data_IF_041157125372
#
_entry.id   IF_041157125372
#
_cell.length_a   1.000
_cell.length_b   1.000
_cell.length_c   1.000
_cell.angle_alpha   90.00
_cell.angle_beta   90.00
_cell.angle_gamma   90.00
#
_symmetry.space_group_name_H-M   'P 1'
#
loop_
_entity.id
_entity.type
_entity.pdbx_description
1 polymer ?
#
# COMPACT_ATOMS: atom_id res chain seq x y z
N UNK A 1 93.50 -28.15 33.08
CA UNK A 1 92.93 -26.99 32.96
C UNK A 1 92.26 -26.59 34.05
N UNK A 2 92.40 -25.59 34.45
CA UNK A 2 91.83 -25.37 36.07
C UNK A 2 90.97 -25.02 35.53
N UNK A 3 89.68 -25.40 36.95
CA UNK A 3 88.43 -25.41 37.13
C UNK A 3 87.86 -24.20 37.42
N UNK A 4 88.20 -22.95 37.54
CA UNK A 4 87.95 -21.76 37.04
C UNK A 4 87.66 -21.48 35.64
N UNK A 5 88.27 -22.18 35.00
CA UNK A 5 88.48 -21.71 33.47
C UNK A 5 87.18 -22.27 32.57
N UNK A 6 87.14 -23.55 32.84
CA UNK A 6 86.02 -23.79 32.53
C UNK A 6 84.21 -23.37 33.25
N UNK A 7 84.33 -23.20 34.32
CA UNK A 7 83.09 -22.21 34.86
C UNK A 7 83.26 -21.17 34.00
N UNK A 8 83.89 -20.35 33.71
CA UNK A 8 84.03 -19.48 33.32
C UNK A 8 83.29 -19.49 31.88
N UNK A 9 84.33 -19.94 30.92
CA UNK A 9 83.61 -20.43 29.82
C UNK A 9 82.12 -20.83 29.66
N UNK A 10 82.02 -22.01 30.48
CA UNK A 10 80.26 -21.93 30.79
C UNK A 10 79.37 -20.73 31.04
N UNK A 11 79.58 -19.98 31.54
CA UNK A 11 78.78 -18.87 31.78
C UNK A 11 78.69 -17.86 30.74
N UNK A 12 80.06 -17.99 30.37
CA UNK A 12 80.24 -17.03 28.56
C UNK A 12 78.93 -17.86 27.80
N UNK A 13 79.06 -19.50 27.74
CA UNK A 13 78.18 -20.07 26.60
C UNK A 13 76.43 -19.95 27.11
N UNK A 14 76.20 -19.80 28.10
CA UNK A 14 74.77 -19.12 28.76
C UNK A 14 73.99 -18.01 28.93
N UNK A 15 75.23 -16.90 28.72
CA UNK A 15 75.20 -15.31 28.06
C UNK A 15 74.69 -15.55 26.99
N UNK A 16 75.44 -15.97 25.99
CA UNK A 16 75.72 -16.06 23.96
C UNK A 16 74.15 -16.67 24.18
N UNK A 17 73.92 -17.90 24.62
CA UNK A 17 72.64 -18.41 24.29
C UNK A 17 71.27 -17.62 24.68
N UNK A 18 71.71 -16.95 25.76
CA UNK A 18 70.37 -15.94 26.27
C UNK A 18 69.86 -15.26 25.47
N UNK A 19 71.53 -14.68 24.84
CA UNK A 19 71.28 -13.49 24.00
C UNK A 19 70.62 -13.65 22.63
N UNK A 20 70.82 -15.02 21.83
CA UNK A 20 70.72 -15.72 20.64
C UNK A 20 68.95 -15.53 20.73
N UNK A 21 68.66 -16.03 22.13
CA UNK A 21 67.21 -16.37 22.09
C UNK A 21 66.27 -15.10 22.05
N UNK A 22 66.87 -14.43 23.00
CA UNK A 22 66.56 -12.73 23.03
C UNK A 22 66.22 -12.17 22.15
N UNK A 23 66.99 -11.92 20.94
CA UNK A 23 67.08 -11.64 19.52
C UNK A 23 65.91 -12.62 18.66
N UNK A 24 66.32 -13.59 18.89
CA UNK A 24 65.15 -14.21 17.46
C UNK A 24 63.71 -14.13 18.53
N UNK A 25 63.20 -13.79 19.49
CA UNK A 25 62.02 -13.30 19.80
C UNK A 25 61.67 -12.19 19.38
N UNK A 26 60.68 -12.13 18.57
CA UNK A 26 59.81 -11.23 18.09
C UNK A 26 59.27 -10.21 18.92
N UNK A 27 60.19 -8.98 19.92
CA UNK A 27 59.73 -8.39 21.02
C UNK A 27 58.36 -7.44 20.56
N UNK A 28 58.42 -7.18 19.32
CA UNK A 28 57.07 -5.95 18.88
C UNK A 28 55.54 -6.90 18.78
N UNK A 29 55.57 -8.07 18.70
CA UNK A 29 54.28 -8.87 18.47
C UNK A 29 53.70 -9.48 19.80
N UNK A 30 54.85 -9.29 21.19
CA UNK A 30 53.95 -9.44 22.65
C UNK A 30 52.93 -8.38 22.66
N UNK A 31 52.11 -8.44 23.25
CA UNK A 31 51.66 -7.52 23.43
C UNK A 31 50.70 -7.61 24.75
N UNK A 32 51.56 -7.21 25.89
CA UNK A 32 51.96 -7.31 27.08
C UNK A 32 50.89 -6.21 27.29
N UNK A 33 49.72 -6.67 27.91
CA UNK A 33 47.93 -6.39 28.48
C UNK A 33 47.25 -5.19 27.58
N UNK A 34 46.82 -6.12 26.42
CA UNK A 34 45.98 -5.57 25.45
C UNK A 34 45.03 -6.30 25.19
N UNK A 35 43.92 -6.58 26.33
CA UNK A 35 42.58 -7.09 26.04
C UNK A 35 42.18 -6.52 24.84
N UNK A 36 42.35 -7.18 23.58
CA UNK A 36 41.28 -6.56 22.71
C UNK A 36 39.59 -6.79 22.99
N UNK A 37 39.20 -6.36 23.12
CA UNK A 37 37.73 -5.99 23.12
C UNK A 37 36.83 -6.25 21.63
N UNK A 38 36.49 -7.75 21.32
CA UNK A 38 36.22 -7.76 19.87
C UNK A 38 34.98 -6.73 19.58
N UNK A 39 34.77 -6.16 18.52
CA UNK A 39 33.64 -5.26 18.15
C UNK A 39 32.27 -6.65 18.16
N UNK A 40 30.97 -6.09 19.02
CA UNK A 40 29.82 -6.50 18.77
C UNK A 40 29.24 -7.41 17.02
N UNK A 41 29.17 -8.42 17.26
CA UNK A 41 28.60 -9.13 16.30
C UNK A 41 26.96 -8.90 16.48
N UNK A 42 26.58 -8.13 15.11
CA UNK A 42 24.95 -7.88 15.30
C UNK A 42 24.38 -8.64 14.04
N UNK A 43 23.35 -9.70 14.08
CA UNK A 43 22.54 -9.79 13.41
C UNK A 43 21.21 -8.99 12.64
N UNK A 44 21.50 -8.86 11.48
CA UNK A 44 20.39 -7.71 10.83
C UNK A 44 18.94 -8.69 10.29
N UNK A 45 17.87 -8.89 10.98
CA UNK A 45 16.92 -9.74 10.24
C UNK A 45 16.11 -9.19 9.58
N UNK A 46 15.23 -8.75 8.57
CA UNK A 46 14.80 -8.36 7.64
C UNK A 46 13.29 -9.30 7.55
N UNK A 47 12.32 -8.64 8.26
CA UNK A 47 10.89 -9.26 8.21
C UNK A 47 10.22 -8.24 7.04
N UNK A 48 9.10 -9.69 6.11
CA UNK A 48 8.25 -8.76 5.35
C UNK A 48 7.18 -8.88 5.56
N UNK A 49 5.94 -8.59 5.78
CA UNK A 49 4.78 -9.14 6.00
C UNK A 49 3.81 -9.21 4.76
N UNK A 50 3.46 -10.08 4.07
CA UNK A 50 2.21 -9.85 3.05
C UNK A 50 0.97 -10.25 3.13
N UNK A 51 0.09 -9.37 3.13
CA UNK A 51 -1.19 -9.32 3.76
C UNK A 51 -1.80 -10.01 2.57
N UNK A 52 -2.92 -10.59 2.38
CA UNK A 52 -3.91 -10.65 0.87
C UNK A 52 -5.48 -10.67 1.88
N UNK A 53 -5.87 -9.37 1.41
CA UNK A 53 -6.94 -9.24 1.97
C UNK A 53 -8.30 -9.76 0.84
N UNK A 54 -9.43 -10.20 0.66
CA UNK A 54 -10.35 -10.05 -0.16
C UNK A 54 -11.11 -8.89 0.29
N UNK A 55 -11.77 -8.31 -0.92
CA UNK A 55 -12.16 -6.75 -1.41
C UNK A 55 -13.82 -6.58 -0.32
N UNK A 56 -13.87 -5.92 0.72
CA UNK A 56 -14.83 -6.10 2.05
C UNK A 56 -15.87 -5.23 1.13
N UNK A 57 -15.34 -4.07 0.44
CA UNK A 57 -16.56 -3.21 0.70
C UNK A 57 -16.73 -3.24 -1.63
N UNK A 58 -18.10 -3.33 -1.78
CA UNK A 58 -18.43 -3.14 -3.48
C UNK A 58 -19.47 -1.79 -3.48
N UNK A 59 -19.35 -1.14 -4.41
CA UNK A 59 -20.41 0.02 -4.43
C UNK A 59 -21.04 0.03 -5.90
N UNK A 60 -21.79 -0.06 -6.26
CA UNK A 60 -22.88 -0.47 -7.46
C UNK A 60 -23.42 1.27 -7.16
N UNK A 61 -24.12 1.64 -8.93
CA UNK A 61 -24.68 2.44 -8.76
C UNK A 61 -25.82 1.82 -9.88
N UNK A 62 -27.14 2.31 -10.39
CA UNK A 62 -28.14 1.85 -10.85
C UNK A 62 -28.80 3.39 -10.82
N UNK A 63 -28.57 4.14 -12.40
CA UNK A 63 -29.68 4.52 -12.66
C UNK A 63 -30.74 4.63 -14.26
N UNK A 64 -32.09 5.20 -13.52
CA UNK A 64 -32.52 5.16 -14.83
C UNK A 64 -33.62 6.19 -15.38
N UNK A 65 -33.07 6.46 -16.55
CA UNK A 65 -33.68 7.65 -17.36
C UNK A 65 -35.03 7.33 -18.10
N UNK A 66 -35.76 7.82 -18.17
CA UNK A 66 -37.26 7.94 -18.93
C UNK A 66 -37.45 9.24 -19.67
N UNK A 67 -38.09 9.09 -21.27
CA UNK A 67 -37.94 10.55 -21.82
C UNK A 67 -39.78 10.33 -21.74
N UNK A 68 -40.43 11.15 -21.58
CA UNK A 68 -41.99 11.29 -21.66
C UNK A 68 -42.24 13.07 -22.38
N UNK A 69 -43.70 12.84 -22.89
CA UNK A 69 -43.90 14.38 -23.28
C UNK A 69 -44.38 14.98 -22.16
N UNK A 70 -45.10 14.28 -21.28
CA UNK A 70 -45.58 14.86 -19.90
C UNK A 70 -44.04 14.83 -18.70
N UNK A 71 -43.89 16.09 -18.37
CA UNK A 71 -42.88 15.87 -17.23
C UNK A 71 -43.81 15.34 -15.72
N UNK A 72 -45.07 14.88 -15.74
CA UNK A 72 -45.04 14.62 -14.51
C UNK A 72 -44.82 13.01 -14.70
N UNK A 73 -45.35 12.47 -15.79
CA UNK A 73 -45.49 10.96 -16.09
C UNK A 73 -44.11 10.85 -16.03
N UNK A 74 -43.02 11.68 -16.80
CA UNK A 74 -41.59 11.11 -16.80
C UNK A 74 -40.98 10.63 -15.18
N UNK A 75 -41.86 12.13 -14.55
CA UNK A 75 -40.89 11.76 -13.01
C UNK A 75 -41.47 10.77 -12.21
N UNK A 76 -43.29 10.42 -12.19
CA UNK A 76 -43.56 9.28 -11.21
C UNK A 76 -43.05 7.98 -11.96
N UNK A 77 -43.01 7.74 -13.24
CA UNK A 77 -42.34 6.22 -14.01
C UNK A 77 -40.87 6.02 -13.37
N UNK A 78 -39.95 7.17 -13.21
CA UNK A 78 -38.58 7.29 -12.77
C UNK A 78 -38.42 6.85 -11.53
N UNK A 79 -39.26 7.65 -10.52
CA UNK A 79 -39.75 7.64 -8.99
C UNK A 79 -40.09 5.68 -8.86
N UNK A 80 -41.23 5.68 -9.72
CA UNK A 80 -41.51 3.77 -9.43
C UNK A 80 -40.57 3.19 -10.08
N UNK A 81 -39.46 2.99 -10.96
CA UNK A 81 -39.27 2.26 -11.24
C UNK A 81 -37.82 2.16 -10.12
N UNK A 82 -36.95 3.26 -9.77
CA UNK A 82 -36.04 3.66 -8.68
C UNK A 82 -36.34 2.91 -7.48
N UNK A 83 -38.13 2.85 -6.79
CA UNK A 83 -38.87 2.47 -5.90
C UNK A 83 -38.50 1.07 -6.48
N UNK A 84 -38.04 0.36 -7.83
CA UNK A 84 -38.66 -1.39 -7.96
C UNK A 84 -37.23 -1.78 -7.82
N UNK A 85 -36.28 -0.99 -7.96
CA UNK A 85 -34.99 -1.72 -7.94
C UNK A 85 -34.15 -1.44 -6.30
N UNK A 86 -34.57 -0.59 -5.39
CA UNK A 86 -34.46 -0.41 -4.29
C UNK A 86 -34.90 -1.30 -3.33
N UNK A 87 -36.64 -1.85 -3.65
CA UNK A 87 -36.88 -2.94 -2.58
C UNK A 87 -36.14 -4.43 -3.49
N UNK A 88 -36.05 -4.40 -4.75
CA UNK A 88 -35.19 -5.48 -5.29
C UNK A 88 -33.86 -5.68 -4.29
N UNK A 89 -33.19 -4.52 -4.19
CA UNK A 89 -31.71 -4.47 -3.27
C UNK A 89 -32.27 -4.78 -2.22
N UNK A 90 -32.87 -4.70 -1.48
CA UNK A 90 -33.44 -5.30 -0.08
C UNK A 90 -34.00 -6.20 -0.04
N UNK A 91 -34.36 -7.11 -0.62
CA UNK A 91 -35.05 -8.55 -0.90
C UNK A 91 -33.75 -9.36 -1.17
N UNK A 92 -32.30 -8.63 -2.19
CA UNK A 92 -31.23 -9.28 -2.19
C UNK A 92 -30.59 -9.05 -0.75
N UNK A 93 -30.72 -8.59 -0.31
CA UNK A 93 -30.34 -8.40 1.55
C UNK A 93 -29.19 -7.01 1.65
N UNK A 94 -29.16 -6.08 0.73
CA UNK A 94 -29.03 -5.04 1.72
C UNK A 94 -29.69 -3.87 2.36
N UNK A 95 -28.86 -3.72 3.14
CA UNK A 95 -29.54 -3.38 4.57
C UNK A 95 -29.86 -2.09 3.76
N UNK A 96 -30.76 -1.12 4.12
CA UNK A 96 -31.60 0.29 3.90
C UNK A 96 -30.36 1.49 4.23
N UNK A 97 -29.70 1.17 5.19
CA UNK A 97 -28.09 2.18 5.86
C UNK A 97 -27.23 2.30 4.36
N UNK A 98 -27.56 1.26 3.82
CA UNK A 98 -25.96 1.29 2.64
C UNK A 98 -27.36 1.39 1.51
N UNK A 99 -28.23 1.99 0.90
CA UNK A 99 -28.76 2.50 0.01
C UNK A 99 -28.84 3.59 0.19
N UNK A 100 -28.26 4.59 -1.06
CA UNK A 100 -28.32 6.11 -1.24
C UNK A 100 -29.16 6.51 -2.78
N UNK A 101 -30.38 6.87 -1.96
CA UNK A 101 -30.81 7.47 -3.83
C UNK A 101 -29.89 8.47 -4.00
N UNK A 102 -29.79 9.13 -4.86
CA UNK A 102 -29.38 10.36 -5.72
C UNK A 102 -30.12 11.62 -5.83
N UNK A 103 -29.90 12.40 -6.87
CA UNK A 103 -30.70 13.46 -7.30
C UNK A 103 -31.22 13.29 -8.25
N UNK A 104 -32.39 13.79 -8.66
CA UNK A 104 -33.29 13.88 -9.67
C UNK A 104 -32.93 14.58 -10.45
N UNK A 105 -32.13 13.96 -12.00
CA UNK A 105 -32.16 15.44 -12.96
C UNK A 105 -33.68 15.81 -13.85
N UNK A 106 -34.15 16.57 -13.83
CA UNK A 106 -35.32 16.87 -14.86
C UNK A 106 -35.01 18.13 -15.73
N UNK A 107 -34.94 17.68 -16.95
CA UNK A 107 -34.84 18.68 -18.08
C UNK A 107 -35.51 18.07 -19.44
N UNK A 108 -36.37 19.25 -20.16
CA UNK A 108 -36.56 19.33 -21.36
C UNK A 108 -35.80 19.83 -23.02
N UNK A 109 -35.91 18.12 -23.68
CA UNK A 109 -35.22 18.82 -25.05
C UNK A 109 -35.20 19.77 -25.67
N UNK A 110 -34.48 20.25 -26.08
CA UNK A 110 -35.15 21.46 -27.25
C UNK A 110 -34.70 21.08 -28.68
N UNK A 111 -35.90 20.33 -29.73
CA UNK A 111 -35.65 19.93 -30.55
C UNK A 111 -35.88 21.05 -31.76
N UNK A 112 -34.26 20.87 -33.00
CA UNK A 112 -34.11 21.78 -33.33
C UNK A 112 -34.96 21.57 -35.49
N UNK A 113 -35.61 22.33 -35.77
CA UNK A 113 -36.73 22.28 -36.84
C UNK A 113 -36.65 23.39 -37.92
N UNK A 114 -36.28 22.88 -39.09
CA UNK A 114 -36.32 23.82 -40.12
C UNK A 114 -37.22 24.35 -40.53
N UNK A 115 -38.09 25.60 -40.91
CA UNK A 115 -38.98 26.37 -41.26
C UNK A 115 -38.47 27.18 -42.26
N UNK A 116 -38.93 27.83 -43.46
CA UNK A 116 -38.56 28.83 -44.10
C UNK A 116 -37.05 29.19 -44.53
N UNK A 117 -35.49 27.89 -44.37
CA UNK A 117 -34.21 27.72 -43.85
C UNK A 117 -34.23 28.76 -43.30
N UNK A 118 -34.78 28.36 -42.05
CA UNK A 118 -34.17 29.02 -40.53
C UNK A 118 -34.36 28.12 -39.53
N UNK A 119 -33.54 27.81 -39.04
CA UNK A 119 -33.44 27.39 -38.11
C UNK A 119 -34.25 27.28 -36.41
N UNK A 120 -35.00 26.84 -36.33
CA UNK A 120 -35.91 27.01 -34.90
C UNK A 120 -36.00 26.12 -34.06
N UNK A 121 -35.71 26.56 -32.92
CA UNK A 121 -36.21 25.23 -31.67
C UNK A 121 -37.59 25.46 -31.65
N UNK A 122 -37.92 24.10 -30.98
CA UNK A 122 -39.44 23.90 -30.59
C UNK A 122 -38.98 22.50 -29.25
N UNK A 123 -39.68 23.41 -27.82
CA UNK A 123 -39.49 22.14 -26.57
C UNK A 123 -40.09 20.93 -27.24
N UNK A 124 -39.24 20.08 -26.93
CA UNK A 124 -39.17 18.60 -27.11
C UNK A 124 -39.82 17.85 -25.83
N UNK A 125 -39.03 16.62 -25.51
CA UNK A 125 -39.73 15.54 -24.72
C UNK A 125 -38.87 15.91 -23.59
N UNK A 126 -39.57 15.47 -22.09
CA UNK A 126 -39.13 15.82 -20.84
C UNK A 126 -38.12 14.74 -20.80
N UNK A 127 -36.83 15.03 -20.02
CA UNK A 127 -36.10 13.98 -19.87
C UNK A 127 -35.92 13.72 -18.25
N UNK A 128 -36.07 12.83 -17.55
CA UNK A 128 -36.23 12.89 -16.19
C UNK A 128 -34.65 11.73 -15.97
N UNK A 129 -34.33 11.53 -14.94
CA UNK A 129 -33.28 10.61 -14.61
C UNK A 129 -32.81 10.80 -13.46
N UNK A 130 -32.85 9.73 -12.61
CA UNK A 130 -32.91 9.05 -10.90
C UNK A 130 -31.77 8.49 -10.71
N UNK A 131 -30.55 8.37 -9.92
CA UNK A 131 -30.03 7.45 -9.57
C UNK A 131 -29.48 6.95 -8.38
N UNK A 132 -29.72 5.23 -7.81
CA UNK A 132 -29.66 4.91 -7.00
C UNK A 132 -28.08 4.16 -6.43
N UNK A 133 -27.19 4.50 -5.46
CA UNK A 133 -26.10 4.01 -4.94
C UNK A 133 -26.12 2.92 -3.70
N UNK A 134 -25.86 1.76 -4.24
CA UNK A 134 -25.63 0.36 -3.28
C UNK A 134 -24.01 -0.06 -2.39
N UNK A 135 -24.38 -0.09 -1.75
CA UNK A 135 -23.02 -0.11 -0.94
C UNK A 135 -22.79 -1.73 0.04
N UNK A 136 -22.37 -2.66 -0.54
CA UNK A 136 -22.32 -4.27 -0.32
C UNK A 136 -20.97 -4.42 0.40
N UNK A 137 -21.28 -4.98 1.57
CA UNK A 137 -20.33 -5.42 2.63
C UNK A 137 -20.27 -7.08 3.17
#
# INVERSE_FOLDING_TARGET
MNEKLMTFIGIIAIIILLTLTCFFVPWKKVNWGIIATQPARTVTVTGQAISKQKNQIATFTAGVSVTKDNKQDATNEVTNKINAIVEAAKAFGIKTEDIKTQYISVYQNQEQYYEDNRQKTRPGQWNVSNSASFVLR
#
